data_IF_680020035944
#
_entry.id   IF_680020035944
#
_cell.length_a   1.000
_cell.length_b   1.000
_cell.length_c   1.000
_cell.angle_alpha   90.00
_cell.angle_beta   90.00
_cell.angle_gamma   90.00
#
_symmetry.space_group_name_H-M   'P 1'
#
loop_
_entity.id
_entity.type
_entity.pdbx_description
1 polymer ?
#
# COMPACT_ATOMS: atom_id res chain seq x y z
N UNK A 1 -8.48 -13.09 -7.97
CA UNK A 1 -8.72 -11.90 -7.05
C UNK A 1 -7.62 -12.14 -5.83
N UNK A 2 -6.83 -10.72 -5.59
CA UNK A 2 -5.57 -10.60 -5.09
C UNK A 2 -5.77 -11.31 -3.37
N UNK A 3 -6.86 -11.54 -2.95
CA UNK A 3 -7.48 -11.43 -1.88
C UNK A 3 -7.17 -10.26 -0.53
N UNK A 4 -7.54 -9.34 -1.51
CA UNK A 4 -7.48 -8.15 -1.22
C UNK A 4 -8.57 -7.84 -0.36
N UNK A 5 -9.22 -7.10 1.09
CA UNK A 5 -10.19 -7.16 2.03
C UNK A 5 -10.06 -5.49 1.74
N UNK A 6 -8.91 -4.68 1.77
CA UNK A 6 -9.20 -3.19 1.60
C UNK A 6 -8.20 -2.65 1.23
N UNK A 7 -8.02 -1.37 0.47
CA UNK A 7 -6.65 -0.72 0.19
C UNK A 7 -7.37 0.64 0.27
N UNK A 8 -5.75 1.13 0.00
CA UNK A 8 -5.97 3.32 0.29
C UNK A 8 -4.74 3.06 -0.23
N UNK A 9 -4.44 4.21 -0.52
CA UNK A 9 -3.22 4.99 -0.97
C UNK A 9 -2.77 6.25 0.02
N UNK A 10 -1.66 5.95 0.47
CA UNK A 10 -0.77 7.12 1.30
C UNK A 10 0.47 7.68 0.83
N UNK A 11 1.11 8.60 1.65
CA UNK A 11 2.53 8.84 1.21
C UNK A 11 2.24 10.03 0.02
N UNK A 12 3.66 10.16 -0.76
CA UNK A 12 3.46 11.75 -1.46
C UNK A 12 2.14 11.47 -1.88
N UNK A 13 1.07 10.90 -2.89
CA UNK A 13 0.13 10.90 -3.73
C UNK A 13 -1.24 11.38 -3.24
N UNK A 14 -1.27 10.96 -1.64
CA UNK A 14 -2.17 11.09 -0.88
C UNK A 14 -2.29 12.77 -0.29
N UNK A 15 -0.98 13.39 -0.37
CA UNK A 15 -0.65 14.25 0.66
C UNK A 15 -0.45 15.78 -0.45
N UNK A 16 -0.70 15.38 -1.86
CA UNK A 16 -0.43 16.02 -3.21
C UNK A 16 1.13 16.50 -3.38
N UNK A 17 1.95 15.89 -2.63
CA UNK A 17 3.84 16.17 -2.76
C UNK A 17 4.32 15.30 -3.72
N UNK A 18 3.93 14.56 -4.69
CA UNK A 18 3.91 13.57 -5.68
C UNK A 18 4.96 14.35 -6.78
N UNK A 19 6.33 13.75 -7.07
CA UNK A 19 6.59 13.51 -8.17
C UNK A 19 6.97 13.23 -9.45
N UNK A 20 7.82 13.31 -10.55
CA UNK A 20 7.86 12.04 -11.54
C UNK A 20 8.57 11.09 -11.32
N UNK A 21 9.46 10.74 -10.06
CA UNK A 21 9.81 10.01 -9.18
C UNK A 21 9.43 9.33 -8.60
N UNK A 22 9.06 9.97 -7.94
CA UNK A 22 7.46 9.27 -6.57
C UNK A 22 6.80 7.20 -7.03
N UNK A 23 7.06 6.95 -6.44
CA UNK A 23 6.26 5.40 -6.28
C UNK A 23 4.91 5.86 -5.51
N UNK A 24 3.87 4.74 -5.42
CA UNK A 24 2.86 4.59 -5.33
C UNK A 24 2.79 4.21 -3.93
N UNK A 25 2.42 5.26 -2.87
CA UNK A 25 2.50 4.19 -1.19
C UNK A 25 0.81 3.16 -1.45
N UNK A 26 1.17 1.66 -1.16
CA UNK A 26 -0.71 1.60 -0.90
C UNK A 26 -0.55 0.85 0.68
N UNK A 27 -1.15 1.09 1.20
CA UNK A 27 -1.99 0.46 2.14
C UNK A 27 -3.15 -0.51 2.08
N UNK A 28 -2.41 -1.82 2.28
CA UNK A 28 -3.62 -2.99 2.27
C UNK A 28 -3.53 -3.79 3.39
N UNK A 29 -4.97 -4.24 3.21
CA UNK A 29 -5.12 -5.14 4.07
C UNK A 29 -5.91 -6.27 3.77
N UNK A 30 -5.23 -7.18 3.92
CA UNK A 30 -5.47 -8.88 3.34
C UNK A 30 -6.53 -10.22 4.07
N UNK A 31 -7.37 -10.90 3.17
CA UNK A 31 -7.71 -12.01 3.98
C UNK A 31 -6.56 -13.20 4.00
N UNK A 32 -6.09 -12.95 5.14
CA UNK A 32 -5.04 -14.14 5.40
C UNK A 32 -5.24 -15.63 5.19
N UNK A 33 -6.46 -16.03 5.29
CA UNK A 33 -6.76 -17.40 4.83
C UNK A 33 -6.88 -17.49 3.22
N UNK A 34 -6.89 -16.68 2.49
CA UNK A 34 -6.64 -16.68 1.14
C UNK A 34 -5.40 -16.18 0.33
N UNK A 35 -4.49 -14.93 1.52
CA UNK A 35 -3.32 -14.63 1.00
C UNK A 35 -2.27 -15.86 0.58
N UNK A 36 -1.62 -15.47 -0.45
CA UNK A 36 -0.53 -16.74 -0.61
C UNK A 36 0.63 -15.49 -1.63
N UNK A 37 1.47 -15.92 -1.59
CA UNK A 37 2.65 -15.28 -2.16
C UNK A 37 2.58 -14.69 -3.84
N UNK A 38 1.56 -16.14 -4.55
CA UNK A 38 1.67 -15.34 -5.99
C UNK A 38 0.48 -14.61 -5.90
N UNK A 39 -0.89 -14.32 -5.13
CA UNK A 39 -1.64 -13.19 -4.92
C UNK A 39 -0.93 -12.06 -4.61
N UNK A 40 0.37 -11.98 -3.94
CA UNK A 40 0.43 -10.78 -3.22
C UNK A 40 1.96 -10.35 -4.40
N UNK A 41 2.27 -10.48 -5.31
CA UNK A 41 3.17 -10.27 -6.78
C UNK A 41 1.87 -10.02 -7.57
N UNK A 42 0.93 -10.90 -8.16
CA UNK A 42 0.02 -10.56 -9.30
C UNK A 42 -0.10 -9.19 -8.95
N UNK A 43 -0.18 -8.62 -7.60
CA UNK A 43 -1.39 -7.51 -6.76
C UNK A 43 -0.22 -6.19 -7.67
N UNK A 44 0.73 -6.44 -6.76
CA UNK A 44 2.24 -5.87 -7.26
C UNK A 44 2.37 -5.32 -8.77
N UNK A 45 2.33 -6.62 -9.34
CA UNK A 45 2.43 -6.26 -10.90
C UNK A 45 1.19 -5.96 -11.98
N UNK A 46 0.21 -6.21 -11.11
CA UNK A 46 -1.33 -5.50 -11.40
C UNK A 46 -1.14 -3.65 -11.26
N UNK A 47 -1.09 -3.30 -10.25
CA UNK A 47 -0.92 -2.01 -9.75
C UNK A 47 0.60 -1.31 -10.34
N UNK A 48 1.02 -1.77 -10.92
CA UNK A 48 2.04 -1.23 -11.54
C UNK A 48 1.85 -0.89 -12.85
N UNK A 49 1.19 -1.90 -13.36
CA UNK A 49 0.86 -1.86 -14.85
C UNK A 49 -0.12 -1.07 -14.73
N UNK A 50 -1.31 -1.01 -14.21
CA UNK A 50 -2.07 -0.20 -14.38
C UNK A 50 -1.96 1.18 -14.23
N UNK A 51 -0.64 1.53 -12.71
CA UNK A 51 0.09 3.21 -12.98
C UNK A 51 0.73 2.89 -13.46
N UNK A 52 1.59 2.51 -14.29
CA UNK A 52 3.11 2.47 -14.85
C UNK A 52 3.99 3.11 -13.96
N UNK A 53 4.01 2.96 -12.65
CA UNK A 53 4.84 3.40 -11.79
C UNK A 53 5.08 2.35 -11.05
N UNK A 54 6.27 2.33 -10.05
CA UNK A 54 6.32 1.32 -9.07
C UNK A 54 5.61 1.34 -7.98
N UNK A 55 5.22 0.37 -7.21
CA UNK A 55 4.46 0.16 -6.04
C UNK A 55 5.16 -0.30 -4.84
N UNK A 56 5.36 0.25 -3.94
CA UNK A 56 4.83 0.08 -2.74
C UNK A 56 3.98 -0.48 -1.57
N UNK A 57 4.17 -1.53 -0.91
CA UNK A 57 3.17 -1.98 0.00
C UNK A 57 3.41 -2.26 0.81
N UNK A 58 2.49 -1.46 2.17
CA UNK A 58 2.60 -1.66 3.31
C UNK A 58 1.13 -2.18 3.79
N UNK A 59 1.17 -3.45 4.65
CA UNK A 59 0.09 -4.29 5.26
C UNK A 59 -0.12 -3.82 6.13
N UNK A 60 -1.65 -4.09 6.58
CA UNK A 60 -2.00 -4.08 8.17
C UNK A 60 -1.03 -4.19 9.09
N UNK A 61 -0.58 -5.66 9.12
CA UNK A 61 0.51 -5.87 10.07
C UNK A 61 2.08 -5.55 9.77
N UNK A 62 2.87 -4.87 8.66
CA UNK A 62 3.51 -4.27 8.42
C UNK A 62 3.61 -2.94 9.35
N UNK A 63 2.16 -2.09 9.08
CA UNK A 63 2.39 -0.89 9.57
C UNK A 63 2.04 -1.06 10.95
N UNK A 64 1.70 -2.59 11.70
CA UNK A 64 1.68 -2.72 13.23
C UNK A 64 3.19 -2.85 13.64
N UNK A 65 4.56 -3.40 13.06
CA UNK A 65 5.11 -3.46 13.09
C UNK A 65 6.72 -2.30 12.98
N UNK A 66 6.03 -1.24 12.17
CA UNK A 66 6.83 0.16 12.39
C UNK A 66 7.19 0.56 13.85
N UNK A 67 8.19 0.59 14.01
CA UNK A 67 8.59 0.97 15.63
C UNK A 67 9.06 2.84 16.02
N UNK A 68 8.52 3.29 15.02
CA UNK A 68 9.13 4.75 14.89
C UNK A 68 7.52 5.26 14.82
N UNK A 69 6.76 5.66 16.54
CA UNK A 69 5.45 6.10 16.40
C UNK A 69 4.71 7.14 15.09
N UNK A 70 5.51 8.34 15.21
CA UNK A 70 4.84 9.26 14.00
C UNK A 70 5.36 9.08 12.98
N UNK A 71 6.24 7.93 12.37
CA UNK A 71 5.97 7.31 11.14
C UNK A 71 4.49 6.23 10.79
N UNK A 72 4.55 6.02 12.05
CA UNK A 72 3.42 4.73 12.31
C UNK A 72 1.83 6.01 12.03
N UNK A 73 1.80 6.84 12.98
CA UNK A 73 0.68 7.30 13.24
C UNK A 73 0.60 8.54 11.88
N UNK A 74 1.77 8.82 10.98
CA UNK A 74 1.80 9.65 9.75
C UNK A 74 0.83 8.87 8.67
N UNK A 75 1.41 7.59 8.59
CA UNK A 75 0.64 6.22 7.68
C UNK A 75 -0.37 6.49 7.65
N UNK A 76 -0.70 5.91 9.06
CA UNK A 76 -2.12 5.73 9.42
C UNK A 76 -3.29 6.67 9.27
N UNK A 77 -2.84 8.16 9.15
CA UNK A 77 -3.88 9.64 9.09
C UNK A 77 -3.86 9.70 7.65
N UNK A 78 -3.07 9.39 7.27
CA UNK A 78 -2.53 9.69 5.62
C UNK A 78 -4.01 9.09 4.37
N UNK A 79 -3.74 7.98 4.81
CA UNK A 79 -4.77 6.48 3.76
C UNK A 79 -6.03 7.14 3.57
N UNK A 80 -5.87 7.10 2.35
CA UNK A 80 -7.04 7.66 1.07
C UNK A 80 -7.30 6.14 0.77
N UNK A 81 -8.87 5.39 1.07
CA UNK A 81 -9.61 4.46 0.89
C UNK A 81 -10.06 4.54 -0.33
N UNK A 82 -9.57 3.86 -1.10
CA UNK A 82 -10.77 3.85 -2.84
C UNK A 82 -11.76 2.66 -2.78
#
# INVERSE_FOLDING_TARGET
EFAVKKIGIFGSFAKGTVTNESDIDFYVEFDLERLTFDKFFELIEFLEGLTGRKVDIVTKDGLKTIRIPYIKEEIERSIIYV
#
